data_IF_166376937103
#
_entry.id   IF_166376937103
#
_cell.length_a   1.000
_cell.length_b   1.000
_cell.length_c   1.000
_cell.angle_alpha   90.00
_cell.angle_beta   90.00
_cell.angle_gamma   90.00
#
_symmetry.space_group_name_H-M   'P 1'
#
loop_
_entity.id
_entity.type
_entity.pdbx_description
1 polymer ?
#
# COMPACT_ATOMS: atom_id res chain seq x y z
N UNK A 1 0.81 -22.79 -28.16
CA UNK A 1 -0.07 -22.18 -27.52
C UNK A 1 -0.56 -22.40 -26.49
N UNK A 2 -1.62 -23.57 -26.24
CA UNK A 2 -2.93 -24.56 -25.61
C UNK A 2 -2.03 -24.18 -24.01
N UNK A 3 -0.37 -24.70 -24.07
CA UNK A 3 -0.23 -25.07 -22.71
C UNK A 3 -0.09 -23.93 -22.25
N UNK A 4 0.42 -22.55 -22.90
CA UNK A 4 0.40 -21.26 -21.91
C UNK A 4 -1.18 -20.56 -21.18
N UNK A 5 -2.18 -20.77 -22.20
CA UNK A 5 -3.58 -20.62 -21.49
C UNK A 5 -3.82 -21.22 -20.65
N UNK A 6 -3.52 -22.42 -20.42
CA UNK A 6 -3.78 -23.62 -19.19
C UNK A 6 -2.95 -23.17 -18.17
N UNK A 7 -1.99 -22.77 -17.92
CA UNK A 7 -1.00 -22.39 -16.79
C UNK A 7 -1.64 -21.01 -16.35
N UNK A 8 -1.98 -20.17 -17.42
CA UNK A 8 -2.33 -18.86 -17.15
C UNK A 8 -4.10 -18.87 -16.47
N UNK A 9 -4.77 -19.69 -16.70
CA UNK A 9 -6.03 -19.76 -16.41
C UNK A 9 -5.69 -20.56 -15.06
N UNK A 10 -4.98 -21.71 -14.73
CA UNK A 10 -4.64 -22.16 -12.92
C UNK A 10 -4.28 -21.11 -12.21
N UNK A 11 -3.05 -19.74 -12.65
CA UNK A 11 -2.97 -18.85 -11.97
C UNK A 11 -3.89 -18.04 -11.41
N UNK A 12 -5.03 -17.76 -12.61
CA UNK A 12 -6.34 -16.83 -12.59
C UNK A 12 -6.81 -17.42 -10.84
N UNK A 13 -6.93 -18.68 -11.27
CA UNK A 13 -8.00 -19.64 -10.23
C UNK A 13 -7.40 -19.78 -8.60
N UNK A 14 -5.92 -19.96 -8.85
CA UNK A 14 -5.37 -19.69 -7.45
C UNK A 14 -5.65 -18.45 -6.73
N UNK A 15 -5.47 -17.09 -7.67
CA UNK A 15 -5.49 -15.92 -7.20
C UNK A 15 -7.03 -15.81 -6.53
N UNK A 16 -7.93 -15.96 -7.17
CA UNK A 16 -9.21 -15.82 -7.21
C UNK A 16 -9.87 -16.57 -5.74
N UNK A 17 -8.98 -17.92 -5.64
CA UNK A 17 -9.38 -18.69 -4.58
C UNK A 17 -8.61 -18.30 -3.36
N UNK A 18 -7.84 -17.35 -3.48
CA UNK A 18 -6.93 -16.75 -2.50
C UNK A 18 -7.05 -15.41 -1.80
N UNK A 19 -7.83 -14.85 -2.92
CA UNK A 19 -8.74 -13.18 -2.58
C UNK A 19 -9.77 -14.14 -1.86
N UNK A 20 -11.04 -15.01 -2.05
CA UNK A 20 -12.11 -15.18 -2.12
C UNK A 20 -11.81 -15.56 -0.25
N UNK A 21 -10.68 -16.51 -0.11
CA UNK A 21 -10.47 -17.14 1.17
C UNK A 21 -9.87 -15.83 2.49
N UNK A 22 -9.30 -14.92 1.79
CA UNK A 22 -8.87 -13.44 2.69
C UNK A 22 -10.27 -12.63 3.26
N UNK A 23 -10.69 -12.50 2.26
CA UNK A 23 -11.80 -12.05 2.37
C UNK A 23 -12.95 -12.69 3.45
N UNK A 24 -12.93 -14.11 3.34
CA UNK A 24 -13.77 -15.10 4.47
C UNK A 24 -12.97 -14.47 5.88
N UNK A 25 -11.88 -14.34 5.64
CA UNK A 25 -10.87 -14.40 7.20
C UNK A 25 -10.46 -13.35 8.01
N UNK A 26 -11.64 -12.02 7.29
CA UNK A 26 -11.24 -10.94 7.67
C UNK A 26 -12.36 -10.82 9.59
N UNK A 27 -13.43 -11.99 9.66
CA UNK A 27 -14.15 -11.68 11.19
C UNK A 27 -13.09 -11.77 12.22
N UNK A 28 -13.28 -10.62 13.01
CA UNK A 28 -12.41 -10.72 14.27
C UNK A 28 -13.30 -11.02 14.93
N UNK A 29 -12.28 -12.57 16.19
CA UNK A 29 -12.71 -12.72 16.69
C UNK A 29 -13.12 -12.25 18.29
N UNK A 30 -14.45 -12.52 18.74
CA UNK A 30 -15.21 -11.76 19.59
C UNK A 30 -14.38 -11.34 20.82
N UNK A 31 -13.42 -12.30 21.73
CA UNK A 31 -12.41 -11.80 22.75
C UNK A 31 -10.96 -10.87 22.38
N UNK A 32 -10.95 -11.10 21.23
CA UNK A 32 -9.44 -9.85 20.68
C UNK A 32 -10.42 -9.17 20.28
N UNK A 33 -11.37 -8.41 20.06
CA UNK A 33 -12.75 -7.74 19.83
C UNK A 33 -12.37 -6.69 21.20
N UNK A 34 -13.26 -7.51 22.28
CA UNK A 34 -13.49 -6.97 23.39
C UNK A 34 -12.32 -6.66 24.03
N UNK A 35 -10.87 -7.06 24.12
CA UNK A 35 -9.59 -6.74 24.22
C UNK A 35 -9.28 -5.32 23.46
N UNK A 36 -9.51 -5.30 22.46
CA UNK A 36 -9.07 -3.78 21.92
C UNK A 36 -10.31 -2.61 22.11
N UNK A 37 -11.49 -2.88 22.28
CA UNK A 37 -12.49 -1.96 22.80
C UNK A 37 -11.92 -1.84 24.25
N UNK A 38 -11.65 -2.30 24.51
CA UNK A 38 -11.02 -2.49 26.27
C UNK A 38 -9.70 -1.10 26.47
N UNK A 39 -9.03 -1.46 25.31
CA UNK A 39 -7.81 -0.49 25.16
C UNK A 39 -7.93 1.04 24.32
N UNK A 40 -8.91 0.80 24.27
CA UNK A 40 -9.63 1.91 23.07
C UNK A 40 -10.48 3.34 24.03
N UNK A 41 -11.37 2.43 25.35
CA UNK A 41 -11.83 3.09 26.23
C UNK A 41 -11.68 2.27 27.59
N UNK A 42 -10.70 2.42 28.09
CA UNK A 42 -10.84 1.83 29.50
C UNK A 42 -11.64 2.27 30.30
N UNK A 43 -12.32 3.37 30.60
CA UNK A 43 -13.47 3.90 31.49
C UNK A 43 -14.12 3.26 31.08
N UNK A 44 -14.77 2.42 30.15
CA UNK A 44 -15.99 1.26 29.74
C UNK A 44 -16.32 0.28 30.41
N UNK A 45 -17.16 -0.54 30.97
CA UNK A 45 -16.96 -1.60 32.26
C UNK A 45 -18.09 -2.67 30.98
N UNK A 46 -18.75 -2.05 29.71
CA UNK A 46 -19.78 -3.05 29.10
C UNK A 46 -19.59 -2.58 27.51
N UNK A 47 -19.46 -3.38 26.59
CA UNK A 47 -19.40 -3.37 25.17
C UNK A 47 -20.82 -3.91 24.66
N UNK A 48 -21.91 -4.03 24.28
CA UNK A 48 -23.10 -4.19 23.51
C UNK A 48 -22.61 -3.78 21.78
N UNK A 49 -22.43 -4.91 20.74
CA UNK A 49 -22.31 -5.10 19.33
C UNK A 49 -23.38 -4.40 18.64
N UNK A 50 -23.10 -3.31 18.02
CA UNK A 50 -24.09 -2.68 16.89
C UNK A 50 -23.84 -3.48 15.57
N UNK A 51 -22.69 -4.10 15.14
CA UNK A 51 -22.28 -4.47 13.96
C UNK A 51 -20.98 -5.32 14.30
N UNK A 52 -20.50 -6.14 12.88
CA UNK A 52 -18.80 -7.22 13.51
C UNK A 52 -17.82 -6.04 14.32
N UNK A 53 -17.93 -5.13 13.68
CA UNK A 53 -16.86 -3.57 13.69
C UNK A 53 -17.45 -2.45 14.94
N UNK A 54 -18.54 -2.45 15.34
CA UNK A 54 -18.99 -1.35 16.17
C UNK A 54 -19.52 -1.31 17.58
N UNK A 55 -19.50 -0.95 18.42
CA UNK A 55 -20.16 -1.12 20.07
C UNK A 55 -20.61 -0.04 20.19
N UNK A 56 -21.87 -0.12 20.80
CA UNK A 56 -22.23 0.54 22.41
C UNK A 56 -21.05 0.60 23.49
N UNK A 57 -20.33 1.52 24.00
CA UNK A 57 -19.83 1.32 25.54
C UNK A 57 -20.75 1.83 26.48
N UNK A 58 -20.80 1.38 28.00
CA UNK A 58 -21.13 1.27 28.69
C UNK A 58 -20.32 1.99 30.00
N UNK A 59 -20.72 2.86 30.91
CA UNK A 59 -19.78 2.63 32.29
C UNK A 59 -20.29 1.81 33.40
N UNK A 60 -19.74 1.77 34.58
CA UNK A 60 -20.50 0.70 35.78
C UNK A 60 -21.50 0.92 36.01
N UNK A 61 -22.48 2.10 35.71
CA UNK A 61 -23.85 2.31 36.12
C UNK A 61 -24.73 1.83 34.78
N UNK A 62 -24.33 1.96 33.81
CA UNK A 62 -24.61 1.45 32.83
C UNK A 62 -25.57 2.87 31.93
N UNK A 63 -24.78 3.64 32.25
CA UNK A 63 -25.06 5.07 31.40
C UNK A 63 -24.00 4.86 29.70
N UNK A 64 -24.43 5.10 28.49
CA UNK A 64 -23.83 5.45 27.42
C UNK A 64 -22.98 6.45 27.82
N UNK A 65 -21.31 5.85 27.14
CA UNK A 65 -20.10 6.66 27.08
C UNK A 65 -19.87 7.31 25.59
N UNK A 66 -20.30 6.13 25.03
CA UNK A 66 -19.83 6.76 23.75
C UNK A 66 -19.82 4.89 22.52
N UNK A 67 -20.06 5.27 21.20
CA UNK A 67 -20.30 4.26 20.47
C UNK A 67 -18.50 4.21 20.13
N UNK A 68 -18.14 3.01 20.09
CA UNK A 68 -16.82 2.83 19.21
C UNK A 68 -16.83 1.77 18.22
N UNK A 69 -15.72 1.43 17.43
CA UNK A 69 -15.27 0.51 16.41
C UNK A 69 -13.94 0.48 15.75
N UNK A 70 -13.97 -0.24 15.32
CA UNK A 70 -12.32 -0.86 14.64
C UNK A 70 -12.63 -1.04 13.10
N UNK A 71 -12.13 -0.35 12.58
CA UNK A 71 -11.33 -0.42 11.16
C UNK A 71 -9.76 -0.64 10.73
N UNK A 72 -9.56 -1.41 9.86
CA UNK A 72 -8.49 -1.90 9.30
C UNK A 72 -8.31 -1.41 7.74
N UNK A 73 -7.47 -0.65 7.56
CA UNK A 73 -6.46 0.04 5.80
C UNK A 73 -5.56 0.42 5.77
N UNK A 74 -4.96 -0.21 4.60
CA UNK A 74 -3.27 -0.67 4.30
C UNK A 74 -2.87 1.24 4.36
N UNK A 75 -1.81 1.16 5.09
CA UNK A 75 -1.06 2.42 5.14
C UNK A 75 0.54 2.04 4.02
N UNK A 76 1.61 2.75 4.65
CA UNK A 76 2.48 2.01 4.16
C UNK A 76 3.50 0.80 3.99
N UNK A 77 3.32 0.71 5.84
CA UNK A 77 3.93 -0.60 6.10
C UNK A 77 2.80 -1.95 6.46
N UNK A 78 1.91 -1.85 5.97
CA UNK A 78 0.57 -2.81 5.84
C UNK A 78 -0.71 -2.43 6.04
N UNK A 79 -1.29 -3.33 6.56
CA UNK A 79 -2.51 -3.06 7.34
C UNK A 79 -2.60 -2.38 8.89
N UNK A 80 -3.72 -1.50 8.74
CA UNK A 80 -3.47 -0.82 10.26
C UNK A 80 -4.85 -0.68 11.03
N UNK A 81 -4.58 -0.99 11.63
CA UNK A 81 -6.16 -1.19 13.05
C UNK A 81 -6.37 0.23 13.57
N UNK A 82 -7.26 0.59 13.33
CA UNK A 82 -7.43 2.17 13.69
C UNK A 82 -9.01 2.01 14.59
N UNK A 83 -8.66 2.09 15.70
CA UNK A 83 -10.15 2.59 16.70
C UNK A 83 -10.38 3.91 17.03
N UNK A 84 -11.77 4.24 16.47
CA UNK A 84 -12.85 5.21 15.64
C UNK A 84 -13.62 5.79 17.76
N UNK A 85 -13.21 6.42 18.34
CA UNK A 85 -14.52 6.90 19.30
C UNK A 85 -15.68 7.90 18.94
N UNK A 86 -17.06 7.96 18.85
CA UNK A 86 -18.14 8.64 18.76
C UNK A 86 -18.65 8.88 20.26
N UNK A 87 -18.56 9.91 20.48
CA UNK A 87 -19.15 10.66 22.00
C UNK A 87 -20.90 10.11 21.83
N UNK A 88 -21.21 10.47 22.75
CA UNK A 88 -23.13 10.12 22.79
C UNK A 88 -23.68 11.31 21.79
N UNK A 89 -23.06 12.47 21.65
CA UNK A 89 -23.63 13.30 21.05
C UNK A 89 -23.43 13.28 19.31
N UNK A 90 -22.42 12.30 18.98
CA UNK A 90 -22.43 11.95 17.37
C UNK A 90 -21.31 12.79 17.21
N UNK A 91 -20.39 13.31 18.30
CA UNK A 91 -19.35 13.76 17.75
C UNK A 91 -17.90 12.94 17.80
N UNK A 92 -16.73 12.89 16.95
CA UNK A 92 -15.64 12.61 17.12
C UNK A 92 -14.48 12.91 17.82
N UNK A 93 -14.12 11.78 18.34
CA UNK A 93 -12.65 11.79 19.34
C UNK A 93 -11.45 11.77 18.44
N UNK A 94 -10.18 11.77 18.78
CA UNK A 94 -8.70 12.05 18.63
C UNK A 94 -8.75 10.04 17.93
N UNK A 95 -8.86 9.20 16.93
CA UNK A 95 -8.57 8.04 16.59
C UNK A 95 -7.44 7.33 16.89
N UNK A 96 -6.88 6.25 17.10
CA UNK A 96 -5.97 5.21 18.05
C UNK A 96 -5.45 4.55 17.27
N UNK A 97 -4.41 4.30 17.05
CA UNK A 97 -3.88 3.43 16.15
C UNK A 97 -3.60 2.07 16.97
N UNK A 98 -4.01 0.96 17.14
CA UNK A 98 -4.09 -0.19 17.67
C UNK A 98 -2.96 -1.14 17.63
N UNK A 99 -3.01 -1.36 15.94
CA UNK A 99 -1.75 -2.42 15.70
C UNK A 99 -1.64 -1.79 14.34
N UNK A 100 -0.26 -2.04 13.97
CA UNK A 100 0.25 -1.36 12.87
C UNK A 100 1.51 -2.56 12.14
N UNK A 101 1.81 -2.44 10.67
CA UNK A 101 3.13 -2.75 10.44
C UNK A 101 4.06 -1.69 9.82
N UNK A 102 4.23 -0.05 10.21
CA UNK A 102 4.35 1.38 9.76
C UNK A 102 5.69 1.70 10.06
N UNK A 103 6.44 1.61 9.51
CA UNK A 103 8.14 2.10 10.05
C UNK A 103 7.91 3.48 10.86
N UNK A 104 8.57 3.06 12.12
CA UNK A 104 7.99 4.02 13.27
C UNK A 104 8.59 5.67 12.72
N UNK A 105 9.15 6.07 11.79
CA UNK A 105 9.56 7.10 11.52
C UNK A 105 8.27 7.67 11.11
N UNK A 106 7.32 6.83 10.64
CA UNK A 106 6.04 7.65 9.79
C UNK A 106 4.68 8.06 11.06
N UNK A 107 4.99 6.84 12.13
CA UNK A 107 4.13 7.29 13.24
C UNK A 107 4.29 8.37 14.11
N UNK A 108 5.52 8.58 14.08
CA UNK A 108 6.38 9.27 14.83
C UNK A 108 5.78 11.00 14.14
N UNK A 109 5.87 11.21 12.75
CA UNK A 109 5.56 11.94 12.12
C UNK A 109 3.80 12.85 12.31
N UNK A 110 2.97 11.37 12.09
CA UNK A 110 1.86 12.05 12.52
C UNK A 110 1.77 12.64 14.22
N UNK A 111 2.28 11.86 14.99
CA UNK A 111 1.77 11.97 16.52
C UNK A 111 2.84 13.26 16.47
N UNK A 112 4.55 13.88 16.04
CA UNK A 112 5.45 15.09 15.82
C UNK A 112 4.19 16.36 15.22
N UNK A 113 3.34 15.59 14.39
CA UNK A 113 2.85 16.84 13.77
C UNK A 113 1.98 17.46 14.95
N UNK A 114 1.67 17.31 15.96
CA UNK A 114 0.63 18.24 16.90
C UNK A 114 -1.22 18.13 16.20
N UNK A 115 -1.03 18.16 14.68
CA UNK A 115 -2.74 18.42 14.47
C UNK A 115 -3.27 17.49 13.93
N UNK A 116 -2.32 16.53 13.94
CA UNK A 116 -3.05 15.45 12.66
C UNK A 116 -4.34 14.51 13.72
N UNK A 117 -4.10 14.26 14.46
CA UNK A 117 -4.93 13.42 15.34
C UNK A 117 -6.32 14.54 16.23
N UNK A 118 -5.99 15.49 16.26
CA UNK A 118 -6.86 16.77 16.83
C UNK A 118 -8.08 17.43 15.79
N UNK A 119 -7.45 16.99 14.43
CA UNK A 119 -8.60 17.30 13.40
C UNK A 119 -9.77 16.74 13.84
N UNK A 120 -9.87 15.65 14.10
CA UNK A 120 -10.94 14.58 14.11
C UNK A 120 -11.87 15.10 15.68
N UNK A 121 -11.26 16.11 16.57
CA UNK A 121 -11.96 16.51 17.79
C UNK A 121 -13.11 17.13 17.21
N UNK A 122 -14.53 16.99 17.98
CA UNK A 122 -15.61 17.58 17.37
C UNK A 122 -15.74 17.23 16.26
N UNK A 123 -15.20 16.87 15.49
CA UNK A 123 -16.26 16.79 13.84
C UNK A 123 -17.30 15.71 14.12
N UNK A 124 -18.43 15.81 13.16
CA UNK A 124 -20.20 15.59 13.59
C UNK A 124 -19.58 13.70 12.79
N UNK A 125 -20.20 12.90 12.82
CA UNK A 125 -20.15 11.71 12.88
C UNK A 125 -20.25 11.44 11.30
N UNK A 126 -20.58 12.11 10.46
CA UNK A 126 -21.30 11.86 9.37
C UNK A 126 -20.77 12.83 8.92
N UNK A 127 -19.37 13.44 9.15
CA UNK A 127 -18.41 14.50 7.90
C UNK A 127 -17.90 13.55 6.94
N UNK A 128 -17.43 14.08 5.74
CA UNK A 128 -16.58 13.62 4.70
C UNK A 128 -15.37 13.06 5.15
N UNK A 129 -14.64 13.35 5.93
CA UNK A 129 -13.31 12.54 6.50
C UNK A 129 -12.65 11.96 5.71
N UNK A 130 -11.76 12.78 4.50
CA UNK A 130 -11.07 12.48 3.26
C UNK A 130 -9.74 13.58 3.83
N UNK A 131 -8.86 13.27 3.41
CA UNK A 131 -7.62 13.84 3.06
C UNK A 131 -8.18 14.72 2.11
N UNK A 132 -7.21 15.96 1.82
CA UNK A 132 -7.68 17.34 0.86
C UNK A 132 -8.97 17.52 0.81
N UNK A 133 -10.10 17.19 1.62
CA UNK A 133 -11.43 17.66 1.66
C UNK A 133 -11.45 18.77 2.82
N UNK A 134 -11.68 17.39 3.85
CA UNK A 134 -12.04 18.66 5.13
C UNK A 134 -10.79 18.09 6.29
N UNK A 135 -9.82 16.97 5.77
CA UNK A 135 -8.85 16.31 6.89
C UNK A 135 -7.37 16.66 6.09
N UNK A 136 -6.78 17.41 6.82
CA UNK A 136 -5.35 17.62 6.39
C UNK A 136 -3.97 15.80 6.81
N UNK A 137 -3.47 15.94 5.24
CA UNK A 137 -2.03 14.85 5.12
C UNK A 137 -1.01 15.48 5.79
N UNK A 138 0.08 14.21 6.48
CA UNK A 138 0.93 14.70 6.81
C UNK A 138 2.04 13.83 5.79
N UNK A 139 2.84 15.83 5.61
CA UNK A 139 3.89 15.55 4.44
C UNK A 139 4.86 14.25 4.98
N UNK A 140 5.21 13.69 3.80
CA UNK A 140 5.66 12.18 3.69
C UNK A 140 5.88 11.33 4.80
N UNK A 141 4.00 10.99 5.29
CA UNK A 141 3.28 10.34 5.46
C UNK A 141 1.85 10.00 5.03
N UNK A 142 2.15 9.95 4.03
CA UNK A 142 0.47 10.44 3.73
C UNK A 142 -0.37 9.32 3.13
N UNK A 143 0.68 8.40 3.03
CA UNK A 143 -0.32 6.71 2.86
C UNK A 143 -0.64 6.31 3.99
N UNK A 144 0.01 6.41 5.16
CA UNK A 144 -0.54 6.33 6.94
C UNK A 144 -1.56 7.19 7.54
N UNK A 145 -1.00 8.37 7.01
CA UNK A 145 -2.14 9.43 6.92
C UNK A 145 -3.71 9.03 6.62
N UNK A 146 -3.76 8.54 5.46
CA UNK A 146 -4.79 8.16 4.79
C UNK A 146 -5.44 6.92 5.37
N UNK A 147 -5.00 5.71 5.63
CA UNK A 147 -4.90 4.95 6.14
C UNK A 147 -6.04 5.38 7.69
N UNK A 148 -5.21 5.99 8.30
CA UNK A 148 -6.09 6.57 9.66
C UNK A 148 -7.32 7.32 8.98
N UNK A 149 -7.40 8.32 7.98
CA UNK A 149 -8.26 8.72 7.75
C UNK A 149 -9.66 8.12 6.86
N UNK A 150 -9.25 6.78 6.13
CA UNK A 150 -10.40 5.91 5.84
C UNK A 150 -10.75 4.97 6.58
N UNK A 151 -10.17 4.61 8.01
CA UNK A 151 -10.26 3.91 9.01
C UNK A 151 -11.28 4.58 10.13
N UNK A 152 -11.11 5.86 10.09
CA UNK A 152 -11.92 6.45 11.02
C UNK A 152 -13.30 6.96 9.94
N UNK A 153 -13.42 7.20 8.52
CA UNK A 153 -14.23 7.35 8.10
C UNK A 153 -15.68 6.13 7.82
N UNK A 154 -15.01 4.86 7.75
CA UNK A 154 -15.71 4.04 7.48
C UNK A 154 -16.97 3.34 8.72
N UNK A 155 -15.75 3.90 9.82
CA UNK A 155 -16.27 3.37 11.39
C UNK A 155 -17.41 4.57 11.65
N UNK A 156 -17.21 5.81 11.37
CA UNK A 156 -17.82 7.15 11.49
C UNK A 156 -19.27 6.67 11.05
N UNK A 157 -18.86 6.45 9.54
CA UNK A 157 -19.93 6.12 8.51
C UNK A 157 -21.20 5.33 8.78
N UNK A 158 -20.44 4.22 9.41
CA UNK A 158 -20.81 3.07 9.96
C UNK A 158 -22.11 3.39 11.41
N UNK A 159 -21.45 3.71 12.32
CA UNK A 159 -22.46 4.36 13.46
C UNK A 159 -22.89 5.71 13.04
N UNK A 160 -23.08 6.47 12.26
CA UNK A 160 -23.61 7.61 11.83
C UNK A 160 -25.20 6.84 11.49
N UNK A 161 -24.86 5.48 10.05
CA UNK A 161 -26.41 5.09 9.37
C UNK A 161 -27.18 4.38 10.99
N UNK A 162 -26.40 3.46 11.44
CA UNK A 162 -27.16 2.62 12.09
C UNK A 162 -27.48 3.22 13.62
N UNK A 163 -26.80 4.27 13.88
CA UNK A 163 -26.96 4.98 15.32
C UNK A 163 -27.64 6.28 15.27
N UNK A 164 -27.23 6.99 14.60
CA UNK A 164 -27.99 8.28 14.23
C UNK A 164 -28.98 8.63 13.54
N UNK A 165 -29.01 7.44 12.33
CA UNK A 165 -29.79 7.43 11.09
C UNK A 165 -29.42 8.81 9.67
N UNK A 166 -28.04 9.14 10.34
CA UNK A 166 -27.71 10.33 9.19
C UNK A 166 -27.54 9.65 8.21
N UNK A 167 -27.69 10.16 6.89
CA UNK A 167 -26.80 9.81 5.34
C UNK A 167 -25.39 10.82 5.60
N UNK A 168 -24.57 9.99 5.70
CA UNK A 168 -23.18 10.27 5.86
C UNK A 168 -22.54 11.42 4.60
N UNK A 169 -21.84 12.12 4.08
CA UNK A 169 -21.31 13.49 3.36
C UNK A 169 -21.18 12.23 2.56
N UNK A 170 -21.01 12.53 1.24
CA UNK A 170 -20.16 11.60 0.48
C UNK A 170 -18.96 12.45 -0.09
N UNK A 171 -17.91 11.98 -0.31
CA UNK A 171 -16.55 12.54 -0.18
C UNK A 171 -16.90 12.58 -2.11
N UNK A 172 -16.64 13.99 -2.55
CA UNK A 172 -16.06 14.22 -4.44
C UNK A 172 -15.10 13.94 -4.61
N UNK A 173 -15.15 12.47 -5.28
CA UNK A 173 -14.12 12.00 -5.30
C UNK A 173 -13.70 11.99 -7.31
N UNK A 174 -13.08 12.94 -7.02
CA UNK A 174 -12.85 13.53 -8.93
C UNK A 174 -11.60 12.27 -9.09
N UNK A 175 -11.47 11.82 -10.55
CA UNK A 175 -10.64 11.22 -11.05
C UNK A 175 -9.35 12.76 -11.21
N UNK A 176 -8.13 12.07 -9.98
CA UNK A 176 -6.56 12.91 -10.18
C UNK A 176 -5.85 12.45 -11.32
N UNK A 177 -5.93 12.91 -12.08
CA UNK A 177 -5.80 12.39 -13.32
C UNK A 177 -4.61 13.58 -13.50
N UNK A 178 -2.86 13.86 -13.33
CA UNK A 178 -1.99 14.74 -13.19
C UNK A 178 -1.00 14.60 -13.91
N UNK A 179 -0.18 15.69 -14.28
CA UNK A 179 1.18 15.61 -14.42
C UNK A 179 2.06 13.93 -14.04
N UNK A 180 1.88 13.61 -12.93
CA UNK A 180 2.36 12.46 -12.15
C UNK A 180 2.47 11.32 -12.80
N UNK A 181 0.46 11.47 -13.22
CA UNK A 181 0.35 9.93 -14.21
C UNK A 181 0.85 10.17 -15.26
N UNK A 182 1.08 11.24 -16.05
CA UNK A 182 1.41 11.50 -18.15
C UNK A 182 2.63 10.92 -17.63
N UNK A 183 3.54 11.67 -16.71
CA UNK A 183 5.32 11.30 -16.89
C UNK A 183 5.66 9.64 -16.77
N UNK A 184 4.74 9.05 -15.86
CA UNK A 184 4.61 7.86 -15.31
C UNK A 184 4.32 6.67 -16.14
N UNK A 185 3.21 6.70 -17.12
CA UNK A 185 2.80 6.59 -18.33
C UNK A 185 3.94 6.88 -19.91
N UNK A 186 4.32 7.94 -19.56
CA UNK A 186 5.86 8.51 -20.84
C UNK A 186 6.93 7.68 -20.43
N UNK A 187 7.37 7.48 -18.74
CA UNK A 187 8.46 6.48 -18.80
C UNK A 187 8.15 5.04 -18.94
N UNK A 188 7.26 4.23 -18.52
CA UNK A 188 7.14 2.97 -19.16
C UNK A 188 6.82 2.86 -20.10
N UNK A 189 6.42 3.65 -21.51
CA UNK A 189 6.12 3.68 -23.16
C UNK A 189 8.00 4.10 -23.02
N UNK A 190 8.41 4.62 -22.78
CA UNK A 190 9.76 5.26 -23.10
C UNK A 190 11.00 3.95 -22.90
N UNK A 191 10.49 2.92 -21.66
CA UNK A 191 11.33 1.87 -21.27
C UNK A 191 10.79 1.04 -23.11
N UNK A 192 9.70 0.39 -22.83
CA UNK A 192 9.24 -0.09 -23.96
C UNK A 192 10.02 0.01 -25.70
N UNK A 193 10.09 1.62 -25.77
CA UNK A 193 10.69 1.75 -26.86
C UNK A 193 12.24 1.59 -26.85
N UNK A 194 13.01 2.04 -25.31
CA UNK A 194 14.84 1.41 -25.61
C UNK A 194 14.40 0.10 -25.62
N UNK A 195 13.82 -0.77 -25.13
CA UNK A 195 13.99 -2.23 -25.47
C UNK A 195 13.58 -2.85 -26.95
N UNK A 196 12.91 -1.74 -27.70
CA UNK A 196 12.49 -2.72 -29.09
C UNK A 196 13.44 -2.32 -29.69
N UNK A 197 14.45 -1.04 -29.40
CA UNK A 197 15.18 -0.29 -30.51
C UNK A 197 16.68 -0.22 -30.08
N UNK A 198 17.56 -1.29 -30.33
CA UNK A 198 18.53 -1.65 -29.77
C UNK A 198 19.61 -0.65 -30.04
N UNK A 199 19.62 0.30 -31.03
CA UNK A 199 20.16 1.58 -30.89
C UNK A 199 20.25 2.57 -29.77
N UNK A 200 19.30 2.49 -29.11
CA UNK A 200 18.93 2.99 -27.95
C UNK A 200 19.28 2.74 -26.41
N UNK A 201 19.77 1.24 -26.53
CA UNK A 201 19.80 0.79 -25.22
C UNK A 201 21.21 1.18 -24.84
N UNK A 202 22.44 1.99 -25.67
CA UNK A 202 23.43 2.80 -25.02
C UNK A 202 23.22 3.62 -24.29
N UNK A 203 21.66 4.27 -24.15
CA UNK A 203 21.48 5.20 -23.19
C UNK A 203 20.55 4.66 -21.82
N UNK A 204 20.43 3.28 -21.68
CA UNK A 204 19.85 2.81 -20.16
C UNK A 204 20.10 3.42 -19.54
N UNK A 205 21.32 3.75 -19.11
CA UNK A 205 21.82 4.22 -17.56
C UNK A 205 21.37 5.62 -17.33
N UNK A 206 21.75 6.05 -18.46
CA UNK A 206 21.21 7.61 -18.46
C UNK A 206 19.74 8.04 -18.20
N UNK A 207 18.75 7.09 -19.11
CA UNK A 207 16.88 6.84 -18.98
C UNK A 207 17.17 6.32 -17.41
N UNK A 208 17.60 5.08 -16.44
CA UNK A 208 17.87 4.67 -15.21
C UNK A 208 18.01 5.72 -14.63
N UNK A 209 18.65 6.38 -14.74
CA UNK A 209 19.12 7.38 -13.91
C UNK A 209 17.73 8.27 -13.44
N UNK A 210 17.45 9.02 -14.31
CA UNK A 210 16.25 9.97 -15.12
C UNK A 210 15.39 9.42 -14.48
N UNK A 211 14.30 8.03 -14.53
CA UNK A 211 13.60 7.41 -14.01
C UNK A 211 13.78 7.24 -12.80
N UNK A 212 15.12 7.10 -12.15
CA UNK A 212 15.26 7.01 -10.71
C UNK A 212 15.10 8.38 -9.68
N UNK A 213 15.44 9.51 -10.66
CA UNK A 213 14.82 11.23 -9.90
C UNK A 213 13.47 11.30 -10.06
N UNK A 214 13.02 10.49 -11.02
CA UNK A 214 11.16 10.93 -11.10
C UNK A 214 10.60 10.44 -10.51
N UNK A 215 11.04 8.56 -10.09
CA UNK A 215 9.88 7.70 -9.30
C UNK A 215 10.86 8.00 -8.27
N UNK A 216 11.75 7.59 -7.94
CA UNK A 216 12.20 7.82 -6.73
C UNK A 216 12.08 9.17 -5.52
N UNK A 217 12.64 9.68 -6.03
CA UNK A 217 12.80 11.07 -5.61
C UNK A 217 12.02 12.15 -5.92
N UNK A 218 10.77 12.67 -6.99
CA UNK A 218 10.07 13.47 -6.87
C UNK A 218 8.92 12.32 -6.69
N UNK A 219 8.15 11.80 -7.28
CA UNK A 219 7.06 10.75 -7.03
C UNK A 219 7.20 9.85 -5.74
N UNK A 220 7.92 9.97 -5.05
CA UNK A 220 8.57 8.86 -4.48
C UNK A 220 7.27 7.59 -4.21
N UNK A 221 7.18 6.88 -5.14
CA UNK A 221 6.35 5.90 -5.83
C UNK A 221 7.09 4.81 -6.13
N UNK A 222 8.03 3.84 -5.68
CA UNK A 222 7.94 2.95 -5.96
C UNK A 222 7.12 1.55 -5.36
N UNK A 223 7.16 0.41 -6.14
CA UNK A 223 6.82 -0.59 -5.86
C UNK A 223 7.08 -1.16 -4.59
N UNK A 224 6.23 -0.90 -3.76
CA UNK A 224 6.36 -1.73 -2.27
C UNK A 224 5.88 -2.95 -2.62
N UNK A 225 7.28 -3.97 -1.67
CA UNK A 225 6.29 -5.26 -1.43
C UNK A 225 5.44 -5.53 -0.64
N UNK A 226 5.09 -4.96 0.65
CA UNK A 226 3.80 -4.53 0.71
C UNK A 226 2.62 -3.95 0.30
N UNK A 227 2.58 -3.30 -0.64
CA UNK A 227 1.59 -2.67 -1.35
C UNK A 227 1.38 -3.95 -2.31
N UNK A 228 2.13 -4.55 -2.77
CA UNK A 228 1.89 -5.84 -3.76
C UNK A 228 1.43 -7.02 -2.35
N UNK A 229 2.23 -7.05 -1.67
CA UNK A 229 1.77 -8.13 -0.66
C UNK A 229 0.22 -8.15 0.05
N UNK A 230 -0.12 -6.81 0.26
CA UNK A 230 -1.77 -6.57 0.85
C UNK A 230 -2.65 -7.03 -0.13
N UNK A 231 -2.57 -6.40 -1.84
CA UNK A 231 -3.57 -7.36 -2.67
C UNK A 231 -4.06 -8.46 -2.62
N UNK A 232 -2.54 -9.53 -1.78
CA UNK A 232 -2.77 -10.67 -2.24
C UNK A 232 -3.89 -11.37 -0.89
N UNK A 233 -3.77 -10.22 0.10
CA UNK A 233 -4.58 -10.08 1.34
C UNK A 233 -6.20 -9.38 1.39
N UNK A 234 -6.16 -9.36 0.28
CA UNK A 234 -7.57 -8.71 -0.37
C UNK A 234 -7.71 -7.21 0.09
N UNK A 235 -6.69 -6.55 0.67
CA UNK A 235 -6.81 -5.01 0.57
C UNK A 235 -6.84 -4.57 -0.50
N UNK A 236 -7.41 -3.88 -1.60
CA UNK A 236 -7.56 -3.49 -3.11
C UNK A 236 -7.97 -1.91 -2.38
N UNK A 237 -6.80 -1.28 -2.59
CA UNK A 237 -6.92 0.43 -2.75
C UNK A 237 -8.03 1.07 -3.57
N UNK A 238 -9.01 1.91 -3.24
CA UNK A 238 -9.85 2.35 -4.30
C UNK A 238 -9.15 2.71 -5.38
N UNK A 239 -9.23 2.73 -6.70
CA UNK A 239 -8.88 2.99 -7.70
C UNK A 239 -8.75 4.38 -8.13
N UNK A 240 -9.76 5.31 -8.00
CA UNK A 240 -9.88 6.75 -7.97
C UNK A 240 -8.57 7.65 -7.34
N UNK A 241 -8.70 6.82 -6.01
CA UNK A 241 -7.50 8.07 -4.78
C UNK A 241 -6.22 7.07 -4.86
N UNK A 242 -5.39 6.09 -5.78
CA UNK A 242 -4.58 5.13 -5.95
C UNK A 242 -4.11 5.16 -7.65
N UNK A 243 -4.72 5.54 -8.17
CA UNK A 243 -4.59 5.62 -9.63
C UNK A 243 -3.13 5.36 -10.15
N UNK A 244 -2.41 5.97 -9.54
CA UNK A 244 -0.58 5.82 -10.54
C UNK A 244 -0.15 4.58 -9.34
N UNK A 245 -0.57 3.85 -8.50
CA UNK A 245 -0.34 2.87 -8.19
C UNK A 245 -0.34 1.80 -9.06
N UNK A 246 -1.69 1.41 -9.68
CA UNK A 246 -2.46 0.90 -10.60
C UNK A 246 -1.51 1.05 -12.19
N UNK A 247 -1.21 2.16 -12.27
CA UNK A 247 -0.37 2.22 -13.37
C UNK A 247 0.94 1.81 -13.60
N UNK A 248 1.57 2.44 -12.28
CA UNK A 248 3.05 1.63 -12.16
C UNK A 248 2.64 -0.65 -12.14
N UNK A 249 1.84 -0.38 -11.16
CA UNK A 249 1.42 -2.37 -11.37
C UNK A 249 1.01 -2.51 -12.79
N UNK A 250 0.06 -1.94 -13.45
CA UNK A 250 0.21 -2.00 -15.15
C UNK A 250 1.36 -2.08 -15.71
N UNK A 251 2.09 -1.25 -15.68
CA UNK A 251 3.61 -0.99 -16.23
C UNK A 251 4.50 -2.14 -16.00
N UNK A 252 3.97 -2.86 -14.67
CA UNK A 252 4.82 -4.10 -14.30
C UNK A 252 4.69 -5.35 -15.03
N UNK A 253 3.26 -5.41 -15.05
CA UNK A 253 2.92 -6.82 -15.19
C UNK A 253 2.26 -6.90 -16.63
N UNK A 254 1.91 -5.40 -17.47
CA UNK A 254 1.57 -5.58 -19.14
C UNK A 254 3.40 -6.49 -19.46
N UNK A 255 4.66 -5.58 -19.34
CA UNK A 255 5.15 -6.18 -20.43
C UNK A 255 5.90 -7.57 -20.09
N UNK A 256 5.45 -8.03 -18.90
CA UNK A 256 6.13 -9.31 -18.41
C UNK A 256 5.39 -10.16 -19.27
N UNK A 257 3.53 -9.93 -19.23
CA UNK A 257 2.84 -10.90 -19.86
C UNK A 257 3.12 -11.15 -21.01
N UNK A 258 3.75 -9.66 -22.04
CA UNK A 258 3.57 -9.31 -23.50
C UNK A 258 5.27 -10.04 -24.09
N UNK A 259 5.97 -9.52 -23.35
CA UNK A 259 7.49 -9.80 -23.73
C UNK A 259 8.18 -10.89 -23.14
N UNK A 260 7.66 -11.41 -21.62
CA UNK A 260 8.14 -12.11 -20.83
C UNK A 260 9.07 -11.46 -20.16
N UNK A 261 10.01 -10.42 -20.54
CA UNK A 261 10.53 -9.70 -19.88
C UNK A 261 10.11 -8.77 -18.48
N UNK A 262 11.10 -8.53 -17.50
CA UNK A 262 10.78 -7.64 -16.17
C UNK A 262 11.31 -6.37 -16.86
N UNK A 263 10.67 -5.25 -17.96
CA UNK A 263 10.68 -4.34 -18.11
C UNK A 263 11.07 -3.15 -16.99
N UNK A 264 10.56 -3.15 -16.14
CA UNK A 264 10.59 -2.46 -14.74
C UNK A 264 11.97 -2.24 -14.34
N UNK A 265 11.88 -3.31 -13.79
CA UNK A 265 13.73 -4.08 -13.30
C UNK A 265 14.51 -3.34 -14.33
N UNK A 266 14.66 -3.64 -15.19
CA UNK A 266 15.72 -3.41 -16.18
C UNK A 266 15.93 -1.87 -16.72
N UNK A 267 14.46 -0.93 -16.80
CA UNK A 267 14.54 0.37 -17.14
C UNK A 267 13.96 1.66 -15.93
N UNK A 268 13.41 1.12 -15.74
CA UNK A 268 12.66 1.92 -14.61
C UNK A 268 12.45 2.16 -13.33
N UNK A 269 12.99 0.80 -12.58
CA UNK A 269 13.27 0.79 -11.38
C UNK A 269 14.08 1.56 -10.51
N UNK A 270 13.38 2.62 -9.82
CA UNK A 270 14.40 3.50 -8.78
C UNK A 270 15.71 2.85 -8.37
N UNK A 271 15.57 1.10 -7.78
CA UNK A 271 16.87 0.68 -6.55
C UNK A 271 17.41 0.40 -7.71
N UNK A 272 17.05 -0.89 -9.04
CA UNK A 272 17.98 -0.81 -9.56
C UNK A 272 19.09 0.31 -10.17
N UNK A 273 18.67 1.84 -10.35
CA UNK A 273 19.34 2.51 -10.31
C UNK A 273 20.11 2.88 -9.74
N UNK A 274 19.75 3.30 -8.14
CA UNK A 274 20.76 3.57 -6.99
C UNK A 274 21.87 2.22 -7.19
N UNK A 275 21.49 1.31 -7.69
CA UNK A 275 22.35 0.49 -7.37
C UNK A 275 23.39 -0.09 -8.21
N UNK A 276 23.11 0.07 -9.54
CA UNK A 276 23.95 0.15 -10.36
C UNK A 276 25.27 1.47 -10.65
N UNK A 277 24.27 3.20 -9.84
CA UNK A 277 25.23 4.00 -9.64
C UNK A 277 26.08 3.91 -8.46
N UNK A 278 25.90 3.38 -7.47
CA UNK A 278 26.27 2.55 -6.18
C UNK A 278 27.75 2.04 -6.40
N UNK A 279 27.22 1.14 -7.51
CA UNK A 279 28.39 -0.15 -8.20
C UNK A 279 29.14 0.83 -8.85
N UNK A 280 29.58 1.87 -9.82
CA UNK A 280 30.04 2.31 -10.77
C UNK A 280 30.65 3.51 -9.61
N UNK A 281 30.22 4.25 -8.51
CA UNK A 281 31.12 4.83 -7.80
C UNK A 281 31.83 4.54 -7.05
N UNK A 282 31.83 3.06 -6.39
CA UNK A 282 32.82 2.40 -5.88
C UNK A 282 33.53 1.51 -6.34
N UNK A 283 33.83 1.07 -7.30
CA UNK A 283 34.75 0.19 -8.01
C UNK A 283 34.98 -1.05 -7.47
N UNK A 284 34.44 -1.60 -6.45
CA UNK A 284 34.29 -2.72 -5.86
C UNK A 284 33.60 -3.55 -6.10
N UNK A 285 34.23 -5.24 -6.98
CA UNK A 285 33.75 -6.09 -7.29
C UNK A 285 33.72 -6.60 -5.67
N UNK A 286 32.75 -6.93 -4.81
CA UNK A 286 33.13 -7.91 -3.57
C UNK A 286 32.54 -9.08 -4.10
N UNK A 287 33.30 -10.42 -4.15
CA UNK A 287 33.42 -11.70 -4.94
C UNK A 287 32.67 -12.20 -3.86
N UNK A 288 31.27 -12.78 -4.17
CA UNK A 288 30.49 -13.66 -3.37
C UNK A 288 31.23 -14.85 -3.20
N UNK A 289 31.36 -15.33 -1.91
CA UNK A 289 32.16 -16.45 -1.96
C UNK A 289 31.74 -17.94 -2.32
N UNK A 290 32.25 -18.72 -2.44
CA UNK A 290 31.40 -19.67 -3.13
C UNK A 290 30.36 -20.13 -2.19
N UNK A 291 30.08 -20.11 -1.31
CA UNK A 291 29.06 -20.40 -0.03
C UNK A 291 28.15 -20.03 -0.68
N UNK A 292 28.10 -18.94 -1.11
CA UNK A 292 26.65 -17.85 -1.09
C UNK A 292 26.73 -17.86 -3.00
N UNK A 293 27.55 -18.37 -3.71
CA UNK A 293 26.97 -18.27 -4.84
C UNK A 293 26.05 -19.81 -5.36
N UNK A 294 26.32 -20.68 -4.25
CA UNK A 294 25.30 -21.94 -4.26
C UNK A 294 23.81 -21.53 -3.90
N UNK A 295 24.04 -20.74 -2.91
CA UNK A 295 22.86 -20.31 -1.84
C UNK A 295 22.11 -19.03 -3.29
N UNK A 296 22.76 -18.38 -4.10
CA UNK A 296 22.86 -17.51 -4.97
C UNK A 296 22.20 -18.17 -5.95
N UNK A 297 22.34 -19.58 -6.61
CA UNK A 297 21.87 -20.26 -7.67
C UNK A 297 19.59 -20.57 -7.12
N UNK A 298 19.66 -20.85 -5.92
CA UNK A 298 18.32 -21.17 -5.02
C UNK A 298 17.89 -19.77 -5.46
N UNK A 299 18.21 -18.98 -4.77
CA UNK A 299 17.71 -17.87 -4.64
C UNK A 299 17.64 -16.63 -6.07
N UNK A 300 18.40 -16.64 -7.08
CA UNK A 300 18.18 -16.16 -8.14
C UNK A 300 17.03 -16.35 -9.41
N UNK A 301 16.51 -18.06 -8.93
CA UNK A 301 15.00 -17.95 -9.17
C UNK A 301 14.01 -17.33 -8.06
N UNK A 302 14.21 -16.52 -7.32
CA UNK A 302 13.14 -15.90 -6.35
C UNK A 302 13.08 -14.53 -6.27
N UNK A 303 14.35 -14.08 -6.35
CA UNK A 303 14.96 -12.65 -6.00
C UNK A 303 15.37 -11.99 -7.26
N UNK A 304 15.59 -12.42 -8.55
CA UNK A 304 16.75 -11.59 -9.25
C UNK A 304 15.60 -12.69 -10.79
N UNK A 305 14.42 -12.69 -10.34
CA UNK A 305 13.76 -12.78 -12.02
C UNK A 305 13.24 -11.72 -12.88
N UNK A 306 14.38 -11.41 -13.47
CA UNK A 306 14.10 -9.92 -14.23
C UNK A 306 15.04 -10.43 -15.73
N UNK A 307 16.44 -11.08 -15.58
CA UNK A 307 17.25 -10.78 -16.79
C UNK A 307 17.92 -12.19 -17.06
N UNK A 308 17.38 -13.44 -17.31
CA UNK A 308 17.67 -14.38 -18.34
C UNK A 308 16.60 -14.74 -19.02
N UNK A 309 16.55 -14.25 -20.60
CA UNK A 309 16.12 -14.76 -21.59
C UNK A 309 16.42 -13.83 -23.30
N UNK A 310 17.29 -14.39 -23.74
CA UNK A 310 17.77 -14.52 -24.70
C UNK A 310 19.43 -15.39 -24.92
N UNK A 311 19.70 -16.59 -25.45
CA UNK A 311 20.58 -16.99 -26.36
C UNK A 311 20.39 -16.04 -27.38
N UNK A 312 21.99 -15.41 -27.55
CA UNK A 312 22.94 -16.00 -28.42
C UNK A 312 24.41 -15.01 -28.09
N UNK A 313 25.58 -14.91 -27.78
CA UNK A 313 27.07 -14.57 -27.99
C UNK A 313 26.84 -13.66 -27.19
N UNK A 314 26.77 -13.00 -25.59
CA UNK A 314 26.92 -12.51 -24.85
C UNK A 314 27.42 -13.25 -23.34
N UNK A 315 28.10 -14.77 -23.35
CA UNK A 315 28.33 -15.52 -22.20
C UNK A 315 29.89 -15.05 -21.35
N UNK A 316 29.83 -13.83 -21.64
CA UNK A 316 31.19 -13.56 -21.12
C UNK A 316 31.41 -12.14 -20.15
N UNK A 317 30.77 -11.53 -19.36
CA UNK A 317 30.30 -10.37 -18.82
C UNK A 317 29.25 -10.11 -17.62
N UNK A 318 28.79 -11.20 -17.18
CA UNK A 318 28.14 -11.80 -15.85
C UNK A 318 28.89 -13.04 -15.07
N UNK A 319 30.03 -13.26 -15.60
CA UNK A 319 30.50 -14.23 -14.77
C UNK A 319 31.58 -13.53 -13.52
N UNK A 320 31.97 -12.45 -13.70
CA UNK A 320 32.72 -11.81 -13.10
C UNK A 320 31.97 -10.58 -12.20
N UNK A 321 30.73 -10.92 -11.21
CA UNK A 321 30.19 -10.31 -10.35
C UNK A 321 29.27 -10.81 -9.56
#
# INVERSE_FOLDING_TARGET
MRKKWIITGMAVLLLLGGYIYGISQQKMDEEIRVGLYKQLLPEAAKFEPLTDRTAQAFDGAGELVAYIGLSSHTGYGGPMLVGTIVDSSGKLREPVILENNETPSFLMRLAASGYYYKQYNDLPVNSVLMLKQDLDAVSGATLSSRAVSDSVRETAHSIAREVFHLNPEQPVIEWEFGTKEIVTILLFAMSFVIYKVKKLQRYRLLFLGVSTLILGFWLNRTLSVVQFSSLFLGYLPSPKINLLFYIVLAGVVIPILFTGKNLYCTYVCPFCGLQEAAHRISGKNIPLGKSAHLAGQITQSVIICGSVGSGDNHQGQCDNL
#
